data_IF_651447221169
#
_entry.id   IF_651447221169
#
_cell.length_a   1.000
_cell.length_b   1.000
_cell.length_c   1.000
_cell.angle_alpha   90.00
_cell.angle_beta   90.00
_cell.angle_gamma   90.00
#
_symmetry.space_group_name_H-M   'P 1'
#
loop_
_entity.id
_entity.type
_entity.pdbx_description
1 polymer ?
#
# COMPACT_ATOMS: atom_id res chain seq x y z
N UNK A 1 2.04 -5.82 -4.47
CA UNK A 1 0.63 -6.05 -4.61
C UNK A 1 -0.30 -5.43 -5.77
N UNK A 2 -0.91 -5.91 -6.68
CA UNK A 2 -2.09 -5.45 -6.93
C UNK A 2 -2.92 -5.30 -6.71
N UNK A 3 -4.01 -4.26 -6.24
CA UNK A 3 -5.05 -3.78 -5.49
C UNK A 3 -6.17 -4.33 -6.50
N UNK A 4 -6.84 -5.44 -6.78
CA UNK A 4 -7.79 -5.49 -7.84
C UNK A 4 -8.95 -3.99 -7.91
N UNK A 5 -9.45 -3.44 -8.62
CA UNK A 5 -9.84 -2.21 -8.66
C UNK A 5 -11.14 -1.96 -7.99
N UNK A 6 -11.59 -2.94 -7.56
CA UNK A 6 -12.78 -3.02 -6.61
C UNK A 6 -12.25 -2.77 -4.80
N UNK A 7 -10.87 -3.62 -4.66
CA UNK A 7 -10.35 -3.23 -3.31
C UNK A 7 -9.71 -1.71 -3.41
N UNK A 8 -9.12 -1.11 -4.07
CA UNK A 8 -8.97 0.09 -4.09
C UNK A 8 -10.16 1.00 -3.83
N UNK A 9 -11.19 0.78 -4.25
CA UNK A 9 -12.29 1.64 -3.33
C UNK A 9 -12.58 1.52 -2.05
N UNK A 10 -12.42 -0.01 -1.40
CA UNK A 10 -12.73 -0.14 -0.18
C UNK A 10 -12.11 0.52 0.40
N UNK A 11 -10.79 1.01 0.22
CA UNK A 11 -9.55 1.86 1.12
C UNK A 11 -10.14 3.37 1.10
N UNK A 12 -11.02 3.90 0.20
CA UNK A 12 -11.85 5.07 0.64
C UNK A 12 -12.92 4.79 1.65
N UNK A 13 -12.99 6.03 1.91
CA UNK A 13 -14.28 6.32 3.00
C UNK A 13 -15.26 6.33 2.17
N UNK A 14 -16.63 6.09 2.49
CA UNK A 14 -18.22 6.43 2.04
C UNK A 14 -18.15 7.51 1.03
N UNK A 15 -17.57 8.86 2.02
CA UNK A 15 -17.51 10.30 1.47
C UNK A 15 -16.81 10.49 0.18
N UNK A 16 -15.64 9.87 -0.05
CA UNK A 16 -14.98 10.04 -1.17
C UNK A 16 -15.05 8.96 -2.32
N UNK A 17 -15.35 7.79 -2.01
CA UNK A 17 -15.81 6.60 -3.20
C UNK A 17 -16.78 6.93 -4.43
N UNK A 18 -17.27 7.85 -4.32
CA UNK A 18 -18.31 7.91 -5.50
C UNK A 18 -17.00 9.16 -6.49
N UNK A 19 -16.19 10.22 -5.84
CA UNK A 19 -15.33 11.04 -6.85
C UNK A 19 -14.22 10.84 -7.21
N UNK A 20 -13.67 9.76 -6.15
CA UNK A 20 -12.39 9.45 -6.32
C UNK A 20 -11.94 8.77 -7.72
N UNK A 21 -10.93 9.53 -8.44
CA UNK A 21 -9.98 8.91 -9.62
C UNK A 21 -9.35 8.06 -8.72
N UNK A 22 -9.83 6.95 -9.21
CA UNK A 22 -8.94 5.23 -9.24
C UNK A 22 -7.24 5.21 -8.87
N UNK A 23 -6.98 6.20 -10.76
CA UNK A 23 -5.16 6.30 -10.59
C UNK A 23 -4.29 6.89 -9.37
N UNK A 24 -5.14 8.23 -9.27
CA UNK A 24 -4.65 9.03 -7.94
C UNK A 24 -4.63 8.55 -7.01
N UNK A 25 -6.14 7.28 -6.66
CA UNK A 25 -5.59 6.80 -5.57
C UNK A 25 -4.82 5.93 -5.62
N UNK A 26 -4.43 5.14 -6.38
CA UNK A 26 -3.48 4.33 -6.89
C UNK A 26 -1.97 4.50 -6.59
N UNK A 27 -1.70 5.83 -6.90
CA UNK A 27 -0.57 6.67 -7.11
C UNK A 27 -0.32 6.96 -5.05
N UNK A 28 -1.11 7.30 -4.84
CA UNK A 28 -1.11 8.10 -3.28
C UNK A 28 -1.10 6.48 -2.41
N UNK A 29 -1.52 5.17 -2.54
CA UNK A 29 -1.01 4.30 -1.91
C UNK A 29 0.08 3.85 -2.22
N UNK A 30 0.49 3.80 -3.56
CA UNK A 30 2.13 3.43 -3.56
C UNK A 30 2.96 4.42 -2.74
N UNK A 31 3.01 5.81 -2.92
CA UNK A 31 3.83 6.28 -1.93
C UNK A 31 3.32 6.09 -0.42
N UNK A 32 2.11 6.02 -0.10
CA UNK A 32 1.70 5.88 1.11
C UNK A 32 2.83 4.56 1.56
N UNK A 33 2.90 3.57 0.52
CA UNK A 33 3.83 2.21 1.42
C UNK A 33 4.88 2.05 0.90
N UNK A 34 5.82 3.47 -0.11
CA UNK A 34 6.70 3.66 0.09
C UNK A 34 7.71 4.47 1.22
N UNK A 35 6.64 5.34 1.48
CA UNK A 35 7.27 6.20 2.54
C UNK A 35 7.28 5.77 4.18
N UNK A 36 6.51 4.41 4.38
CA UNK A 36 6.37 3.41 5.55
C UNK A 36 7.47 2.32 5.27
N UNK A 37 8.41 2.31 4.33
CA UNK A 37 9.42 1.01 4.70
C UNK A 37 10.25 0.75 5.70
N UNK A 38 10.49 0.29 6.23
CA UNK A 38 11.60 0.35 7.20
C UNK A 38 13.25 0.78 6.85
N UNK A 39 13.46 0.32 5.94
CA UNK A 39 15.00 1.30 5.21
C UNK A 39 14.70 2.14 4.67
N UNK A 40 15.55 3.29 5.50
CA UNK A 40 15.13 5.19 5.39
C UNK A 40 16.06 5.11 3.76
N UNK A 41 16.81 4.34 3.36
CA UNK A 41 17.45 4.38 1.88
C UNK A 41 16.25 4.21 1.06
N UNK A 42 15.42 3.60 0.81
CA UNK A 42 14.14 3.07 0.24
C UNK A 42 13.25 4.20 -0.09
N UNK A 43 13.37 5.16 0.87
CA UNK A 43 11.69 5.97 1.14
C UNK A 43 11.94 7.23 -0.05
N UNK A 44 11.19 7.51 -0.97
CA UNK A 44 11.47 8.77 -1.84
C UNK A 44 11.25 10.21 -1.06
N UNK A 45 12.32 10.60 -1.58
CA UNK A 45 12.49 12.11 -1.64
C UNK A 45 11.35 12.61 -1.55
N UNK A 46 10.69 14.30 -0.81
CA UNK A 46 10.28 14.93 -1.02
C UNK A 46 9.68 15.44 -2.59
N UNK A 47 10.81 15.60 -3.44
CA UNK A 47 10.41 15.77 -5.22
C UNK A 47 10.08 15.08 -5.48
N UNK A 48 10.73 13.42 -5.58
CA UNK A 48 9.94 12.43 -6.30
C UNK A 48 8.28 11.71 -5.78
N UNK A 49 7.86 12.05 -3.99
CA UNK A 49 6.80 11.84 -3.61
C UNK A 49 5.80 12.66 -4.52
N UNK A 50 5.63 14.39 -4.96
CA UNK A 50 5.17 14.85 -5.64
C UNK A 50 5.23 14.57 -6.65
N UNK A 51 6.65 14.18 -7.64
CA UNK A 51 6.13 13.62 -9.06
C UNK A 51 5.46 12.51 -9.37
N UNK A 52 5.00 11.47 -8.26
CA UNK A 52 4.89 9.97 -8.29
C UNK A 52 2.89 10.99 -8.09
N UNK A 53 2.72 11.66 -7.36
CA UNK A 53 1.34 12.26 -6.85
C UNK A 53 1.15 12.73 -7.93
N UNK A 54 1.51 13.79 -8.95
CA UNK A 54 1.05 14.37 -9.97
C UNK A 54 0.69 13.69 -11.26
N UNK A 55 1.47 12.46 -11.49
CA UNK A 55 1.65 11.30 -12.38
C UNK A 55 2.32 11.73 -13.40
N UNK A 56 3.52 12.50 -13.01
CA UNK A 56 4.78 12.49 -13.92
C UNK A 56 5.64 11.41 -13.64
N UNK A 57 6.14 10.02 -12.73
CA UNK A 57 6.70 9.63 -12.36
C UNK A 57 5.80 8.44 -12.22
N UNK A 58 5.76 6.92 -12.52
CA UNK A 58 5.22 5.89 -12.13
C UNK A 58 6.13 4.99 -11.49
N UNK A 59 5.66 4.09 -10.63
CA UNK A 59 6.57 3.10 -9.55
C UNK A 59 5.89 2.16 -9.60
N UNK A 60 6.11 0.99 -9.37
CA UNK A 60 5.88 -0.05 -8.86
C UNK A 60 5.79 -0.35 -7.13
N UNK A 61 5.11 -0.85 -6.86
CA UNK A 61 4.90 -1.22 -5.55
C UNK A 61 5.61 -1.44 -4.47
N UNK A 62 6.13 -0.91 -3.44
CA UNK A 62 7.54 -1.10 -2.77
C UNK A 62 7.15 -2.74 -2.80
N UNK A 63 8.38 -3.55 -1.58
CA UNK A 63 8.17 -4.65 -1.26
C UNK A 63 7.40 -4.96 0.08
N UNK A 64 6.48 -5.60 0.57
CA UNK A 64 5.89 -5.92 1.73
C UNK A 64 6.31 -5.50 3.10
N UNK A 65 6.41 -5.06 3.83
CA UNK A 65 6.48 -4.42 5.03
C UNK A 65 6.76 -5.71 5.50
N UNK A 66 8.10 -5.41 6.28
CA UNK A 66 8.29 -6.71 7.35
C UNK A 66 7.49 -7.20 8.47
N UNK A 67 6.82 -6.01 8.61
CA UNK A 67 5.83 -6.30 9.76
C UNK A 67 4.72 -6.90 9.14
N UNK A 68 4.12 -6.22 8.51
CA UNK A 68 3.41 -7.23 7.39
C UNK A 68 3.36 -8.69 7.30
N UNK A 69 5.00 -9.08 7.23
CA UNK A 69 5.30 -10.58 6.75
C UNK A 69 5.29 -11.23 8.20
N UNK A 70 5.60 -10.60 9.39
CA UNK A 70 5.69 -10.86 10.65
C UNK A 70 3.94 -11.28 11.02
N UNK A 71 3.30 -10.54 11.00
CA UNK A 71 1.75 -10.41 11.08
C UNK A 71 1.11 -11.81 10.56
N UNK A 72 1.65 -12.13 9.05
CA UNK A 72 0.63 -12.89 8.30
C UNK A 72 1.63 -14.27 9.19
N UNK A 73 3.11 -14.78 9.26
CA UNK A 73 3.52 -15.30 9.46
C UNK A 73 3.07 -15.84 11.11
N UNK A 74 2.62 -14.82 12.30
CA UNK A 74 1.70 -15.11 13.05
C UNK A 74 0.22 -15.62 13.21
N UNK A 75 -0.28 -15.17 12.39
CA UNK A 75 -1.74 -15.75 11.82
C UNK A 75 -1.89 -17.21 10.91
N UNK A 76 -0.59 -17.91 10.83
CA UNK A 76 -0.84 -18.73 10.15
C UNK A 76 -0.47 -19.83 11.44
N UNK A 77 0.28 -19.63 12.36
CA UNK A 77 0.90 -19.84 13.61
C UNK A 77 -0.62 -20.23 14.33
N UNK A 78 -1.41 -19.32 14.56
CA UNK A 78 -2.82 -19.29 15.29
C UNK A 78 -3.74 -20.39 14.91
N UNK A 79 -3.84 -20.93 13.55
CA UNK A 79 -4.76 -21.44 12.99
C UNK A 79 -4.16 -23.08 13.11
N UNK A 80 -2.24 -23.62 13.33
CA UNK A 80 -2.37 -24.54 13.44
C UNK A 80 -2.45 -25.32 14.89
N UNK A 81 -2.79 -24.36 15.44
CA UNK A 81 -2.80 -24.62 17.39
C UNK A 81 -4.43 -25.16 17.91
N UNK A 82 -5.49 -25.00 16.86
CA UNK A 82 -6.92 -25.12 17.19
C UNK A 82 -7.40 -26.68 16.62
N UNK A 83 -6.44 -27.75 16.14
CA UNK A 83 -6.77 -29.35 15.82
C UNK A 83 -6.20 -29.92 16.41
N UNK A 84 -6.52 -30.12 17.74
CA UNK A 84 -6.32 -31.41 18.54
C UNK A 84 -7.30 -31.06 19.67
#
# INVERSE_FOLDING_TARGET
MRLPEGKIQDLLGSELSADANLEEVERACKVACWCIQDDENTRPTMGEIVQILEGLVDVSFPPVLWYLHVLAQRSNFSTEETSH
#
